data_IF_143564325082
#
_entry.id   IF_143564325082
#
_cell.length_a   1.000
_cell.length_b   1.000
_cell.length_c   1.000
_cell.angle_alpha   90.00
_cell.angle_beta   90.00
_cell.angle_gamma   90.00
#
_symmetry.space_group_name_H-M   'P 1'
#
loop_
_entity.id
_entity.type
_entity.pdbx_description
1 polymer ?
#
# COMPACT_ATOMS: atom_id res chain seq x y z
N UNK A 1 27.11 -2.98 21.57
CA UNK A 1 26.10 -1.62 21.83
C UNK A 1 25.75 -1.00 20.39
N UNK A 2 24.46 -1.48 19.70
CA UNK A 2 24.26 -1.24 18.31
C UNK A 2 23.46 -0.17 18.81
N UNK A 3 23.53 1.05 17.66
CA UNK A 3 23.01 2.08 17.98
C UNK A 3 21.80 2.33 17.23
N UNK A 4 21.04 2.33 18.45
CA UNK A 4 19.30 2.33 18.12
C UNK A 4 19.00 4.11 17.47
N UNK A 5 19.05 3.99 16.21
CA UNK A 5 18.51 5.27 15.14
C UNK A 5 17.54 5.20 15.77
N UNK A 6 16.89 5.90 17.06
CA UNK A 6 15.46 6.48 16.61
C UNK A 6 14.95 6.55 15.26
N UNK A 7 13.97 6.26 14.80
CA UNK A 7 13.43 7.04 13.89
C UNK A 7 12.80 8.32 14.51
N UNK A 8 12.96 9.21 14.07
CA UNK A 8 12.33 10.45 14.62
C UNK A 8 11.22 10.90 14.30
N UNK A 9 10.22 10.10 14.76
CA UNK A 9 9.07 10.20 14.73
C UNK A 9 8.25 11.78 13.86
N UNK A 10 8.87 12.56 14.24
CA UNK A 10 8.65 14.18 13.70
C UNK A 10 8.58 14.30 12.33
N UNK A 11 8.32 13.82 11.88
CA UNK A 11 8.53 13.94 10.73
C UNK A 11 6.78 13.81 10.06
N UNK A 12 5.94 14.79 10.14
CA UNK A 12 4.62 15.16 9.84
C UNK A 12 3.98 15.07 10.80
N UNK A 13 3.53 15.80 11.57
CA UNK A 13 2.23 15.50 12.88
C UNK A 13 1.07 16.27 11.81
N UNK A 14 0.24 15.74 11.81
CA UNK A 14 -1.08 16.81 10.80
C UNK A 14 -1.85 17.96 11.68
N UNK A 15 -1.65 18.53 10.85
CA UNK A 15 -2.56 19.90 11.91
C UNK A 15 -4.09 19.83 12.14
N UNK A 16 -3.86 20.04 13.33
CA UNK A 16 -5.03 19.58 14.39
C UNK A 16 -6.27 18.71 14.11
N UNK A 17 -5.69 17.62 14.69
CA UNK A 17 -7.46 16.84 15.06
C UNK A 17 -8.49 17.75 15.98
N UNK A 18 -9.85 17.67 15.39
CA UNK A 18 -10.34 18.75 15.92
C UNK A 18 -11.19 18.20 17.03
N UNK A 19 -10.71 18.96 18.19
CA UNK A 19 -11.01 18.79 19.48
C UNK A 19 -12.47 18.34 19.76
N UNK A 20 -12.13 16.81 20.26
CA UNK A 20 -14.30 16.54 20.57
C UNK A 20 -13.64 16.54 22.14
N UNK A 21 -14.78 17.31 22.67
CA UNK A 21 -14.80 17.11 24.31
C UNK A 21 -14.95 15.46 24.67
N UNK A 22 -14.33 15.36 25.80
CA UNK A 22 -14.89 13.79 26.95
C UNK A 22 -16.59 13.91 27.30
N UNK A 23 -17.28 13.59 26.50
CA UNK A 23 -18.28 13.14 26.79
C UNK A 23 -18.61 12.05 27.71
N UNK A 24 -18.51 11.98 29.21
CA UNK A 24 -19.03 10.77 29.76
C UNK A 24 -20.08 10.66 29.53
N UNK A 25 -20.45 9.26 29.07
CA UNK A 25 -21.99 8.42 29.12
C UNK A 25 -21.67 7.25 29.28
N UNK A 26 -22.32 6.88 30.89
CA UNK A 26 -22.00 5.18 31.28
C UNK A 26 -23.08 4.62 30.53
N UNK A 27 -22.25 3.02 30.36
CA UNK A 27 -23.39 2.16 31.01
C UNK A 27 -24.53 1.48 29.75
N UNK A 28 -24.14 2.52 28.43
CA UNK A 28 -25.05 1.20 27.53
C UNK A 28 -24.11 1.11 25.85
N UNK A 29 -24.82 -0.65 26.05
CA UNK A 29 -24.29 -1.19 24.80
C UNK A 29 -24.40 -0.52 23.64
N UNK A 30 -23.13 0.09 23.04
CA UNK A 30 -23.33 0.99 21.78
C UNK A 30 -23.98 0.48 20.54
N UNK A 31 -25.00 0.71 20.74
CA UNK A 31 -25.50 -0.25 19.01
C UNK A 31 -24.99 0.01 17.82
N UNK A 32 -24.99 -0.51 16.70
CA UNK A 32 -24.28 -0.36 15.41
C UNK A 32 -24.45 0.56 14.58
N UNK A 33 -25.38 1.62 15.05
CA UNK A 33 -25.08 3.26 14.75
C UNK A 33 -24.34 4.26 15.37
N UNK A 34 -24.03 3.74 16.78
CA UNK A 34 -22.93 4.39 17.58
C UNK A 34 -21.25 4.28 17.31
N UNK A 35 -21.16 3.54 16.88
CA UNK A 35 -19.22 2.94 15.65
C UNK A 35 -19.60 4.54 14.65
N UNK A 36 -18.50 5.63 15.20
CA UNK A 36 -17.94 6.53 14.47
C UNK A 36 -17.31 5.54 13.37
N UNK A 37 -17.48 6.29 12.40
CA UNK A 37 -16.96 5.81 11.08
C UNK A 37 -15.12 5.91 11.13
N UNK A 38 -14.71 5.16 10.82
CA UNK A 38 -12.67 5.70 10.04
C UNK A 38 -12.77 6.28 9.39
N UNK A 39 -11.97 7.23 9.09
CA UNK A 39 -11.48 8.11 8.39
C UNK A 39 -9.81 7.37 7.61
N UNK A 40 -9.70 7.57 6.13
CA UNK A 40 -8.08 6.91 6.04
C UNK A 40 -7.28 8.13 5.34
N UNK A 41 -6.13 8.21 5.39
CA UNK A 41 -5.39 8.85 4.56
C UNK A 41 -4.37 8.05 3.63
N UNK A 42 -3.59 8.81 2.55
CA UNK A 42 -2.42 8.00 2.43
C UNK A 42 -1.56 9.05 0.94
N UNK A 43 -2.08 10.46 2.01
CA UNK A 43 -0.87 11.65 0.64
C UNK A 43 0.19 11.79 2.15
N UNK A 44 1.03 11.03 2.14
CA UNK A 44 1.88 10.82 2.61
C UNK A 44 3.27 10.38 1.99
N UNK A 45 4.34 10.41 2.07
CA UNK A 45 5.57 9.80 1.40
C UNK A 45 5.36 8.25 1.37
N UNK A 46 5.28 7.91 0.13
CA UNK A 46 5.25 6.14 -0.12
C UNK A 46 3.66 5.59 0.48
N UNK A 47 2.82 6.58 0.27
CA UNK A 47 1.26 6.32 0.58
C UNK A 47 0.96 5.76 -0.36
N UNK A 48 0.00 4.62 -0.36
CA UNK A 48 -1.06 3.54 -1.36
C UNK A 48 -2.52 3.42 -0.69
N UNK A 49 -3.12 4.22 -0.62
CA UNK A 49 -5.26 4.06 -0.77
C UNK A 49 -5.06 5.17 -1.38
N UNK A 50 -6.52 4.13 -2.50
CA UNK A 50 -7.06 5.27 -3.47
C UNK A 50 -8.59 5.85 -2.41
N UNK A 51 -9.07 4.39 -2.04
CA UNK A 51 -10.35 4.26 -2.01
C UNK A 51 -10.53 3.62 -0.57
N UNK A 52 -11.60 3.70 0.45
CA UNK A 52 -11.95 3.58 1.31
C UNK A 52 -13.81 3.32 0.93
N UNK A 53 -14.48 1.94 1.28
CA UNK A 53 -16.13 2.12 1.31
C UNK A 53 -16.77 1.16 2.98
N UNK A 54 -17.37 1.63 3.31
CA UNK A 54 -17.56 1.80 4.74
C UNK A 54 -18.73 0.15 4.27
N UNK A 55 -18.71 -0.87 3.99
CA UNK A 55 -19.54 -2.02 4.35
C UNK A 55 -20.66 -2.46 5.57
N UNK A 56 -20.06 -2.23 6.26
CA UNK A 56 -20.47 -2.31 7.80
C UNK A 56 -20.28 -2.04 8.61
N UNK A 57 -20.59 -2.13 10.11
CA UNK A 57 -20.78 -1.17 10.96
C UNK A 57 -18.96 -1.05 11.77
N UNK A 58 -18.22 -2.30 11.12
CA UNK A 58 -16.86 -2.04 11.06
C UNK A 58 -16.16 -2.60 10.28
N UNK A 59 -16.81 -2.94 9.10
CA UNK A 59 -15.78 -3.48 7.97
C UNK A 59 -16.16 -2.35 6.36
N UNK A 60 -14.77 -2.59 6.06
CA UNK A 60 -14.54 -1.90 4.51
C UNK A 60 -14.13 -2.66 3.85
N UNK A 61 -14.62 -2.24 2.88
CA UNK A 61 -13.69 -2.37 1.72
C UNK A 61 -12.81 -1.36 1.01
N UNK A 62 -11.46 -1.66 0.75
CA UNK A 62 -10.10 -0.79 0.45
C UNK A 62 -9.82 -0.99 -0.89
N UNK A 63 -9.52 -0.05 -2.16
CA UNK A 63 -8.58 -0.37 -3.20
C UNK A 63 -7.39 0.32 -3.23
N UNK A 64 -6.94 -0.17 -3.36
CA UNK A 64 -5.12 0.51 -3.84
C UNK A 64 -4.98 1.21 -5.40
N UNK A 65 -4.15 2.24 -4.99
CA UNK A 65 -3.53 2.56 -6.40
C UNK A 65 -2.68 1.95 -7.03
N UNK A 66 -2.65 1.43 -8.37
CA UNK A 66 -1.54 0.20 -9.48
C UNK A 66 -0.21 1.00 -9.12
N UNK A 67 0.43 0.46 -9.57
CA UNK A 67 1.80 0.69 -9.47
C UNK A 67 2.11 1.62 -10.86
N UNK A 68 3.17 2.89 -10.69
CA UNK A 68 3.17 3.19 -11.76
C UNK A 68 4.31 2.69 -12.89
N UNK A 69 3.55 2.75 -14.05
CA UNK A 69 4.52 1.87 -15.20
C UNK A 69 4.10 0.59 -14.72
N UNK A 70 3.03 0.62 -14.36
CA UNK A 70 2.79 -1.66 -14.40
C UNK A 70 1.20 -1.41 -15.10
N UNK A 71 0.90 -2.92 -15.67
CA UNK A 71 -0.32 -3.20 -16.29
C UNK A 71 -1.50 -3.52 -15.07
N UNK A 72 -1.39 -2.59 -13.84
CA UNK A 72 -2.76 -3.10 -13.08
C UNK A 72 -1.93 -3.17 -11.69
N UNK A 73 -0.29 -3.71 -11.87
CA UNK A 73 0.23 -4.63 -10.39
C UNK A 73 -0.30 -3.90 -9.21
N UNK A 74 -0.66 -4.54 -8.11
CA UNK A 74 -1.19 -3.86 -6.96
C UNK A 74 -1.04 -4.54 -5.71
N UNK A 75 -0.14 -4.11 -4.95
CA UNK A 75 0.51 -5.14 -3.46
C UNK A 75 0.56 -4.22 -2.22
N UNK A 76 1.49 -2.95 -2.73
CA UNK A 76 1.99 -2.21 -2.03
C UNK A 76 0.92 -1.28 -1.15
N UNK A 77 0.19 -1.73 -0.07
CA UNK A 77 -0.26 -0.65 0.62
C UNK A 77 0.02 0.14 1.92
N UNK A 78 -0.17 1.51 2.29
CA UNK A 78 0.62 2.18 3.24
C UNK A 78 -0.43 3.26 3.20
N UNK A 79 -1.57 3.18 4.41
CA UNK A 79 -2.39 4.41 4.72
C UNK A 79 -2.15 4.83 6.68
N UNK A 80 -2.61 5.42 6.15
CA UNK A 80 -3.43 5.71 7.97
C UNK A 80 -5.10 5.69 7.99
N UNK A 81 -5.24 4.96 9.20
CA UNK A 81 -6.43 5.25 9.86
C UNK A 81 -6.91 6.29 10.91
N UNK A 82 -8.33 6.79 10.80
CA UNK A 82 -8.55 7.59 12.20
C UNK A 82 -9.98 7.32 12.62
N UNK A 83 -9.83 7.81 13.75
CA UNK A 83 -11.73 7.96 13.81
C UNK A 83 -11.91 6.22 14.98
N UNK A 84 -11.11 5.57 15.16
CA UNK A 84 -11.24 4.26 15.98
C UNK A 84 -11.46 4.58 17.24
N UNK A 85 -12.54 3.46 17.76
CA UNK A 85 -13.00 2.90 19.24
C UNK A 85 -11.97 1.90 19.78
N UNK A 86 -11.20 2.06 20.45
CA UNK A 86 -10.52 1.19 21.58
C UNK A 86 -11.67 0.20 21.96
N UNK A 87 -11.22 -1.15 21.76
CA UNK A 87 -11.69 -2.47 21.86
C UNK A 87 -12.57 -3.32 20.75
N UNK A 88 -12.92 -2.82 19.62
CA UNK A 88 -13.23 -3.17 18.78
C UNK A 88 -12.34 -3.67 17.51
N UNK A 89 -13.07 -4.82 16.94
CA UNK A 89 -12.25 -5.37 15.70
C UNK A 89 -12.77 -4.64 14.29
N UNK A 90 -11.94 -4.25 13.62
CA UNK A 90 -12.78 -3.36 12.57
C UNK A 90 -11.86 -4.72 11.29
N UNK A 91 -12.75 -5.00 10.25
CA UNK A 91 -11.87 -5.56 9.14
C UNK A 91 -11.95 -4.74 7.85
N UNK A 92 -10.98 -4.61 7.81
CA UNK A 92 -10.19 -4.25 6.26
C UNK A 92 -9.58 -5.21 5.15
N UNK A 93 -10.70 -5.02 4.13
CA UNK A 93 -10.55 -5.85 3.07
C UNK A 93 -9.91 -5.25 1.46
N UNK A 94 -8.52 -5.62 1.33
CA UNK A 94 -8.17 -4.84 0.23
C UNK A 94 -8.50 -5.62 -0.80
N UNK A 95 -9.66 -5.36 -2.20
CA UNK A 95 -10.24 -5.76 -2.58
C UNK A 95 -9.76 -5.91 -4.20
N UNK A 96 -8.60 -5.18 -4.47
CA UNK A 96 -7.98 -5.33 -5.62
C UNK A 96 -6.51 -5.30 -6.34
N UNK A 97 -5.96 -6.45 -5.40
CA UNK A 97 -4.81 -7.45 -5.42
C UNK A 97 -4.96 -8.38 -6.87
N UNK A 98 -3.76 -8.49 -7.50
CA UNK A 98 -3.55 -9.53 -8.96
C UNK A 98 -2.91 -10.59 -8.36
N UNK A 99 -2.08 -10.90 -7.17
CA UNK A 99 -1.38 -11.50 -7.31
C UNK A 99 -2.16 -13.18 -6.72
N UNK A 100 -2.32 -14.87 -7.55
CA UNK A 100 -3.02 -15.79 -6.60
C UNK A 100 -2.73 -16.13 -5.85
N UNK A 101 -1.28 -15.73 -5.38
CA UNK A 101 -0.45 -16.31 -4.31
C UNK A 101 -0.33 -15.15 -3.65
N UNK A 102 -0.30 -15.33 -1.82
CA UNK A 102 0.48 -14.11 -1.28
C UNK A 102 1.07 -14.79 0.57
N UNK A 103 1.98 -13.90 0.48
CA UNK A 103 3.03 -14.35 1.58
C UNK A 103 1.94 -14.46 2.96
N UNK A 104 0.76 -13.28 2.72
CA UNK A 104 -0.08 -13.37 3.87
C UNK A 104 -0.77 -14.75 4.23
N UNK A 105 -1.23 -15.28 3.45
CA UNK A 105 -1.78 -17.21 3.81
C UNK A 105 -0.22 -18.22 4.46
N UNK A 106 0.91 -17.31 4.18
CA UNK A 106 2.35 -18.62 4.31
C UNK A 106 2.58 -17.58 5.77
N UNK A 107 1.88 -16.83 6.94
CA UNK A 107 2.05 -16.21 7.91
C UNK A 107 2.84 -14.53 7.69
N UNK A 108 3.19 -14.14 7.22
CA UNK A 108 3.22 -12.68 6.74
C UNK A 108 1.70 -11.79 7.58
N UNK A 109 2.46 -10.94 8.29
CA UNK A 109 1.41 -9.94 9.31
C UNK A 109 2.08 -8.34 9.23
N UNK A 110 0.66 -7.22 8.37
CA UNK A 110 0.77 -6.30 8.28
C UNK A 110 1.54 -5.29 9.69
N UNK A 111 2.75 -4.43 8.91
CA UNK A 111 3.01 -3.71 10.34
C UNK A 111 1.87 -2.54 10.44
N UNK A 112 1.99 -1.75 11.99
CA UNK A 112 0.95 -0.89 12.28
C UNK A 112 2.03 0.30 13.11
N UNK A 113 1.93 1.31 12.81
CA UNK A 113 2.57 2.42 13.98
C UNK A 113 1.12 3.17 14.74
N UNK A 114 1.61 3.51 15.86
CA UNK A 114 0.15 4.13 16.57
C UNK A 114 1.08 5.36 17.32
N UNK A 115 0.35 6.09 16.85
CA UNK A 115 1.08 7.99 17.45
C UNK A 115 0.85 7.95 18.59
N UNK A 116 -0.30 7.48 19.43
CA UNK A 116 -0.26 7.79 20.86
C UNK A 116 0.98 6.55 21.60
N UNK A 117 0.87 5.30 21.08
CA UNK A 117 1.96 4.53 21.97
C UNK A 117 2.94 4.85 21.36
N UNK A 118 3.82 5.20 20.44
CA UNK A 118 5.09 5.83 20.01
C UNK A 118 5.29 7.32 21.33
N UNK A 119 3.75 7.68 21.34
CA UNK A 119 4.74 9.44 22.02
C UNK A 119 4.21 8.65 23.52
N UNK A 120 4.05 7.62 23.99
CA UNK A 120 3.84 7.23 25.72
C UNK A 120 5.30 6.60 25.34
N UNK A 121 5.70 4.96 24.82
CA UNK A 121 6.66 4.49 25.36
C UNK A 121 7.54 4.37 24.22
N UNK A 122 7.52 5.41 23.18
CA UNK A 122 8.63 5.49 21.89
C UNK A 122 8.80 4.40 21.30
N UNK A 123 7.92 3.26 21.75
CA UNK A 123 7.40 2.07 20.13
C UNK A 123 7.21 2.46 18.89
N UNK A 124 7.85 1.70 18.25
CA UNK A 124 7.60 2.04 16.89
C UNK A 124 6.96 1.08 16.19
N UNK A 125 7.25 0.79 14.82
CA UNK A 125 6.39 -0.02 13.85
C UNK A 125 6.62 -1.00 14.57
N UNK A 126 5.41 -1.88 14.70
CA UNK A 126 4.87 -3.44 14.89
C UNK A 126 4.65 -4.50 14.13
N UNK A 127 4.71 -5.50 14.79
CA UNK A 127 4.32 -6.97 13.84
C UNK A 127 3.26 -7.44 14.35
N UNK A 128 2.32 -6.60 15.05
CA UNK A 128 1.06 -7.22 16.10
C UNK A 128 0.31 -8.38 16.01
N UNK A 129 0.34 -9.04 16.61
CA UNK A 129 0.20 -10.56 16.72
C UNK A 129 -1.34 -10.69 17.08
N UNK A 130 -2.46 -9.85 17.16
CA UNK A 130 -4.01 -9.68 17.45
C UNK A 130 -4.27 -9.35 15.76
N UNK A 131 -3.90 -9.85 14.98
CA UNK A 131 -4.41 -9.74 13.60
C UNK A 131 -4.11 -11.02 12.99
N UNK A 132 -5.78 -11.33 12.25
CA UNK A 132 -5.88 -12.34 11.37
C UNK A 132 -5.64 -11.90 10.33
N UNK A 133 -5.34 -12.82 9.41
CA UNK A 133 -5.43 -12.19 8.17
C UNK A 133 -5.76 -13.33 7.28
N UNK A 134 -6.69 -13.45 6.11
CA UNK A 134 -6.77 -14.25 4.80
C UNK A 134 -6.44 -13.52 3.49
N UNK A 135 -6.27 -14.42 2.36
CA UNK A 135 -6.11 -14.01 1.27
C UNK A 135 -6.85 -15.15 0.07
N UNK A 136 -7.30 -14.83 -0.37
CA UNK A 136 -8.82 -15.05 -1.18
C UNK A 136 -9.18 -14.71 -2.62
N UNK A 137 -9.29 -15.77 -3.38
CA UNK A 137 -9.91 -15.06 -4.72
C UNK A 137 -11.14 -14.15 -5.11
N UNK A 138 -12.03 -13.62 -5.32
CA UNK A 138 -13.25 -12.65 -5.49
C UNK A 138 -14.09 -12.52 -6.65
N UNK A 139 -14.79 -12.11 -6.73
CA UNK A 139 -15.61 -12.19 -7.85
C UNK A 139 -15.10 -10.71 -9.03
N UNK A 140 -14.62 -9.75 -8.52
CA UNK A 140 -14.51 -8.27 -8.98
C UNK A 140 -13.28 -8.83 -10.70
N UNK A 141 -13.48 -8.43 -11.45
CA UNK A 141 -13.09 -8.68 -12.75
C UNK A 141 -12.29 -7.96 -12.92
N UNK A 142 -11.00 -8.42 -13.59
CA UNK A 142 -9.93 -7.42 -13.84
C UNK A 142 -10.18 -7.06 -15.77
N UNK A 143 -9.99 -5.80 -16.15
CA UNK A 143 -9.84 -5.34 -16.92
C UNK A 143 -8.73 -6.27 -18.01
N UNK A 144 -9.80 -6.56 -19.36
CA UNK A 144 -8.77 -7.05 -20.59
C UNK A 144 -7.35 -6.19 -20.68
N UNK A 145 -6.02 -6.90 -20.52
CA UNK A 145 -4.92 -6.05 -20.58
C UNK A 145 -4.48 -5.85 -21.82
N UNK A 146 -5.82 -5.73 -22.84
CA UNK A 146 -5.50 -4.68 -24.33
C UNK A 146 -6.12 -3.12 -23.86
N UNK A 147 -6.78 -3.01 -22.97
CA UNK A 147 -7.52 -1.81 -23.15
C UNK A 147 -6.27 -0.61 -22.16
N UNK A 148 -5.45 -0.31 -22.73
CA UNK A 148 -4.77 1.34 -21.62
C UNK A 148 -5.96 1.87 -21.40
N UNK A 149 -6.27 1.23 -20.55
CA UNK A 149 -6.99 2.73 -19.24
C UNK A 149 -5.68 4.00 -18.73
N UNK A 150 -5.46 4.64 -19.87
CA UNK A 150 -4.55 6.02 -19.80
C UNK A 150 -5.22 6.32 -18.27
N UNK A 151 -4.34 6.48 -17.21
CA UNK A 151 -5.56 7.44 -15.98
C UNK A 151 -4.49 8.40 -16.21
N UNK A 152 -5.32 9.18 -17.02
CA UNK A 152 -5.21 10.77 -16.80
C UNK A 152 -5.69 11.07 -15.33
N UNK A 153 -5.21 12.03 -14.65
CA UNK A 153 -5.67 12.72 -13.22
C UNK A 153 -6.50 13.78 -13.28
N UNK A 154 -6.64 14.49 -14.51
CA UNK A 154 -7.65 15.70 -14.60
C UNK A 154 -9.12 15.66 -14.75
N UNK A 155 -9.70 14.47 -15.07
CA UNK A 155 -11.03 14.38 -15.50
C UNK A 155 -11.98 13.07 -14.94
N UNK A 156 -12.87 13.49 -13.74
CA UNK A 156 -13.83 11.79 -13.70
C UNK A 156 -14.44 11.82 -14.91
N UNK A 157 -14.35 10.54 -15.22
CA UNK A 157 -15.48 10.73 -16.19
C UNK A 157 -16.49 9.79 -15.67
N UNK A 158 -18.12 10.61 -16.54
CA UNK A 158 -19.12 10.28 -16.08
C UNK A 158 -19.52 8.91 -16.73
N UNK A 159 -20.44 8.27 -16.66
CA UNK A 159 -20.88 6.76 -17.59
C UNK A 159 -21.20 7.34 -19.29
N UNK A 160 -20.55 6.52 -20.01
CA UNK A 160 -21.10 5.50 -21.35
C UNK A 160 -21.75 4.75 -20.62
N UNK A 161 -23.39 4.99 -21.02
CA UNK A 161 -24.71 3.91 -21.55
C UNK A 161 -23.95 3.46 -22.45
N UNK A 162 -24.08 2.41 -23.33
CA UNK A 162 -24.64 2.35 -24.75
C UNK A 162 -25.32 1.29 -25.00
N UNK A 163 -26.80 1.12 -25.43
CA UNK A 163 -27.90 0.66 -26.02
C UNK A 163 -27.18 -0.09 -27.17
N UNK A 164 -28.26 -0.98 -27.17
CA UNK A 164 -28.87 -2.28 -28.20
C UNK A 164 -28.45 -1.57 -29.42
N UNK A 165 -28.31 -2.99 -30.21
CA UNK A 165 -28.72 -3.26 -31.77
C UNK A 165 -29.00 -4.57 -31.82
N UNK A 166 -30.45 -4.54 -32.16
CA UNK A 166 -31.30 -5.61 -32.95
C UNK A 166 -30.99 -6.00 -34.93
N UNK A 167 -30.62 -7.33 -34.92
CA UNK A 167 -30.59 -7.25 -36.78
C UNK A 167 -31.36 -8.76 -36.69
N UNK A 168 -32.38 -9.30 -36.77
CA UNK A 168 -33.15 -9.90 -37.56
C UNK A 168 -33.10 -10.21 -39.32
N UNK A 169 -32.84 -11.29 -39.28
CA UNK A 169 -32.96 -11.89 -41.14
C UNK A 169 -32.80 -13.19 -41.33
N UNK A 170 -33.63 -14.02 -41.58
CA UNK A 170 -33.38 -15.43 -42.30
C UNK A 170 -32.69 -15.87 -43.12
N UNK A 171 -32.48 -17.29 -43.33
CA UNK A 171 -32.14 -18.15 -44.74
C UNK A 171 -31.74 -19.75 -44.51
N UNK A 172 -32.25 -20.33 -45.07
CA UNK A 172 -32.16 -21.68 -44.83
C UNK A 172 -31.10 -22.61 -45.74
N UNK A 173 -30.68 -23.41 -45.32
CA UNK A 173 -30.32 -24.71 -45.98
C UNK A 173 -28.78 -24.51 -46.26
N UNK A 174 -28.23 -26.02 -45.45
CA UNK A 174 -27.53 -27.03 -46.09
C UNK A 174 -26.87 -27.67 -44.94
N UNK A 175 -26.47 -28.74 -44.75
CA UNK A 175 -26.01 -29.81 -43.63
C UNK A 175 -24.37 -29.99 -44.59
N UNK A 176 -23.44 -30.03 -43.67
CA UNK A 176 -22.37 -30.79 -43.62
C UNK A 176 -21.44 -30.81 -42.54
N UNK A 177 -21.18 -32.41 -41.83
CA UNK A 177 -20.41 -33.28 -41.12
C UNK A 177 -19.25 -32.29 -41.32
N UNK A 178 -18.75 -31.57 -39.80
CA UNK A 178 -17.53 -31.32 -39.47
C UNK A 178 -17.51 -31.09 -37.55
N UNK A 179 -16.73 -32.11 -37.00
CA UNK A 179 -16.04 -31.98 -35.92
C UNK A 179 -16.58 -31.09 -35.18
N UNK A 180 -16.67 -30.91 -33.60
CA UNK A 180 -17.32 -29.97 -32.62
C UNK A 180 -15.71 -29.29 -32.62
N UNK A 181 -15.58 -27.77 -33.62
CA UNK A 181 -14.54 -27.16 -32.85
C UNK A 181 -14.71 -26.78 -31.53
N UNK A 182 -14.24 -26.85 -30.78
CA UNK A 182 -13.73 -26.22 -29.17
C UNK A 182 -13.99 -25.02 -29.49
N UNK A 183 -14.86 -23.79 -30.10
CA UNK A 183 -14.93 -22.52 -29.98
C UNK A 183 -14.24 -22.06 -28.29
N UNK A 184 -13.10 -21.98 -28.77
CA UNK A 184 -12.29 -21.06 -27.68
C UNK A 184 -13.34 -20.12 -26.90
N UNK A 185 -13.75 -20.29 -26.30
CA UNK A 185 -14.63 -19.64 -25.01
C UNK A 185 -13.51 -18.22 -25.06
N UNK A 186 -13.94 -16.56 -25.25
CA UNK A 186 -13.24 -16.12 -24.90
C UNK A 186 -12.79 -16.11 -23.29
N UNK A 187 -11.23 -15.86 -23.17
CA UNK A 187 -10.69 -16.08 -21.55
C UNK A 187 -11.66 -15.22 -21.03
N UNK A 188 -12.54 -15.00 -20.43
CA UNK A 188 -12.96 -14.28 -19.26
C UNK A 188 -11.61 -13.99 -18.43
N UNK A 189 -12.12 -12.42 -18.50
CA UNK A 189 -11.09 -11.56 -17.44
C UNK A 189 -10.70 -12.34 -16.23
N UNK A 190 -9.32 -12.49 -15.90
CA UNK A 190 -9.24 -12.82 -14.40
C UNK A 190 -9.36 -12.30 -13.65
N UNK A 191 -10.01 -12.81 -11.98
CA UNK A 191 -10.92 -11.74 -11.12
C UNK A 191 -9.46 -11.16 -10.41
N UNK A 192 -9.24 -10.59 -9.79
CA UNK A 192 -8.89 -9.91 -8.33
C UNK A 192 -8.96 -10.71 -7.01
N UNK A 193 -8.40 -10.64 -6.35
CA UNK A 193 -8.04 -11.27 -4.91
C UNK A 193 -8.03 -10.27 -3.60
N UNK A 194 -8.71 -11.25 -2.79
CA UNK A 194 -8.80 -9.66 -1.48
C UNK A 194 -7.92 -10.18 -0.25
N UNK A 195 -7.36 -9.51 0.03
CA UNK A 195 -6.42 -9.58 1.42
C UNK A 195 -7.15 -9.25 2.94
N UNK A 196 -7.82 -10.09 3.49
CA UNK A 196 -9.04 -9.47 4.22
C UNK A 196 -8.11 -9.37 5.86
N UNK A 197 -7.86 -7.79 6.32
CA UNK A 197 -6.94 -7.84 7.58
C UNK A 197 -8.52 -7.78 8.91
N UNK A 198 -8.54 -8.62 9.92
CA UNK A 198 -8.85 -8.03 11.06
C UNK A 198 -8.04 -7.63 11.96
N UNK A 199 -8.30 -5.89 12.40
CA UNK A 199 -7.44 -5.05 13.27
C UNK A 199 -8.18 -4.61 14.52
N UNK A 200 -7.51 -5.17 15.56
CA UNK A 200 -7.85 -4.62 16.65
C UNK A 200 -6.88 -3.01 17.31
N UNK A 201 -7.27 -1.71 17.27
CA UNK A 201 -6.69 -0.24 17.63
C UNK A 201 -7.16 -0.59 19.16
N UNK A 202 -5.81 -0.09 19.78
CA UNK A 202 -5.40 -0.10 21.26
C UNK A 202 -6.43 0.64 21.73
N UNK A 203 -6.15 2.60 21.37
CA UNK A 203 -6.38 3.59 21.50
C UNK A 203 -7.28 3.76 20.80
N UNK A 204 -8.55 4.46 21.36
CA UNK A 204 -9.37 5.66 20.74
C UNK A 204 -9.10 7.05 20.48
N UNK A 205 -8.95 6.92 19.49
CA UNK A 205 -8.58 8.85 18.87
C UNK A 205 -7.01 8.89 18.89
N UNK A 206 -6.79 7.91 18.52
CA UNK A 206 -5.41 7.39 17.68
C UNK A 206 -5.06 8.05 16.03
N UNK A 207 -3.90 8.11 15.93
CA UNK A 207 -3.48 8.02 14.29
C UNK A 207 -2.77 6.34 14.02
N UNK A 208 -3.05 5.51 13.50
CA UNK A 208 -2.71 4.41 12.96
C UNK A 208 -2.32 4.07 11.71
N UNK A 209 -0.85 3.95 11.26
CA UNK A 209 -0.23 3.95 10.03
C UNK A 209 -0.37 1.68 9.90
N UNK A 210 -0.92 1.92 9.04
CA UNK A 210 -0.77 0.19 8.31
C UNK A 210 -0.41 0.42 7.12
N UNK A 211 0.46 -0.69 7.38
CA UNK A 211 1.67 -0.98 5.66
C UNK A 211 1.85 -2.15 5.99
N UNK A 212 2.26 -2.79 4.45
CA UNK A 212 2.70 -3.90 3.95
C UNK A 212 4.15 -4.65 4.69
N UNK A 213 5.29 -3.90 4.54
CA UNK A 213 5.71 -3.64 5.22
C UNK A 213 6.79 -2.81 6.04
N UNK A 214 7.48 -2.46 6.63
CA UNK A 214 8.18 -1.16 7.20
C UNK A 214 8.58 -0.24 6.14
N UNK A 215 7.82 0.69 5.97
CA UNK A 215 8.42 1.81 5.09
C UNK A 215 9.63 2.15 5.48
N UNK A 216 10.36 2.35 4.26
CA UNK A 216 11.75 3.37 4.18
C UNK A 216 11.52 4.41 2.92
N UNK A 217 11.59 5.60 4.04
CA UNK A 217 11.14 6.80 2.94
C UNK A 217 12.23 6.91 2.10
N UNK A 218 12.43 7.96 1.57
CA UNK A 218 13.36 8.82 0.55
C UNK A 218 13.59 9.76 1.39
N UNK A 219 12.55 10.45 2.64
CA UNK A 219 13.48 11.29 3.47
C UNK A 219 14.08 10.70 4.59
N UNK A 220 14.14 9.60 4.81
CA UNK A 220 14.61 8.94 5.52
C UNK A 220 15.77 8.57 5.66
N UNK A 221 16.05 7.94 3.66
CA UNK A 221 17.05 7.46 2.97
C UNK A 221 18.17 8.92 2.82
N UNK A 222 17.39 9.73 2.50
CA UNK A 222 18.44 11.30 2.18
C UNK A 222 19.00 12.11 3.76
N UNK A 223 18.19 11.36 4.98
CA UNK A 223 18.94 11.86 6.37
C UNK A 223 20.06 10.95 6.66
N UNK A 224 19.62 9.10 6.50
CA UNK A 224 20.62 8.74 6.91
C UNK A 224 21.82 9.00 5.66
N UNK A 225 21.82 9.09 4.31
CA UNK A 225 22.96 9.39 3.43
C UNK A 225 23.75 10.52 4.39
N UNK A 226 22.97 11.71 4.61
CA UNK A 226 23.46 13.15 5.26
C UNK A 226 24.51 13.10 6.32
N UNK A 227 23.47 11.86 7.12
CA UNK A 227 24.55 11.75 8.58
C UNK A 227 26.10 11.06 8.70
N UNK A 228 26.13 9.95 7.75
CA UNK A 228 27.18 9.28 6.83
C UNK A 228 28.08 10.69 6.49
N UNK A 229 27.69 11.00 5.92
CA UNK A 229 28.44 12.02 4.78
C UNK A 229 28.99 13.33 6.12
N UNK A 230 28.46 13.44 7.12
CA UNK A 230 28.66 14.31 7.87
C UNK A 230 29.85 14.19 9.17
N UNK A 231 29.53 12.56 9.43
CA UNK A 231 30.78 11.83 10.10
C UNK A 231 32.24 11.85 9.42
N UNK A 232 33.11 12.63 9.86
CA UNK A 232 34.19 12.32 9.57
C UNK A 232 35.40 11.42 9.48
N UNK A 233 35.11 10.61 10.28
CA UNK A 233 35.52 9.32 10.23
C UNK A 233 35.04 8.09 9.23
N UNK A 234 34.18 8.78 8.85
CA UNK A 234 33.47 7.77 7.67
C UNK A 234 33.69 7.92 6.19
N UNK A 235 33.37 9.01 6.32
CA UNK A 235 33.12 10.00 5.26
C UNK A 235 34.76 10.18 4.23
N UNK A 236 35.71 9.97 4.64
CA UNK A 236 36.82 9.35 4.45
C UNK A 236 37.00 8.31 3.26
N UNK A 237 36.17 7.35 3.55
CA UNK A 237 35.91 6.33 2.83
C UNK A 237 34.82 5.85 1.79
N UNK A 238 34.16 7.41 2.09
CA UNK A 238 32.97 7.38 1.08
C UNK A 238 32.77 8.67 0.22
N UNK A 239 32.53 8.27 -1.18
CA UNK A 239 32.81 8.70 -2.12
C UNK A 239 30.99 9.11 -2.60
N UNK A 240 30.33 10.11 -2.52
CA UNK A 240 28.77 10.36 -2.93
C UNK A 240 28.48 11.28 -4.21
N UNK A 241 27.97 10.16 -5.38
CA UNK A 241 28.28 10.85 -7.06
C UNK A 241 26.52 10.84 -6.85
N UNK A 242 26.34 11.88 -8.15
CA UNK A 242 24.75 11.73 -8.55
C UNK A 242 25.21 10.55 -9.94
N UNK A 243 24.37 9.81 -9.72
CA UNK A 243 24.90 8.51 -10.74
C UNK A 243 23.00 9.04 -12.41
N UNK A 244 22.56 9.33 -12.26
CA UNK A 244 21.47 9.60 -12.57
C UNK A 244 20.22 10.62 -11.77
N UNK A 245 19.44 10.92 -13.00
CA UNK A 245 17.92 11.39 -12.55
C UNK A 245 16.78 10.24 -12.49
N UNK A 246 16.06 10.06 -11.84
CA UNK A 246 15.00 9.24 -11.91
C UNK A 246 13.55 9.80 -12.58
N UNK A 247 12.90 8.95 -13.83
CA UNK A 247 11.50 9.39 -14.19
C UNK A 247 10.95 10.42 -13.29
N UNK A 248 11.04 10.69 -11.90
CA UNK A 248 10.37 11.23 -11.27
C UNK A 248 11.11 12.60 -11.36
N UNK A 249 12.21 13.11 -11.29
CA UNK A 249 13.18 13.75 -11.45
C UNK A 249 13.73 13.64 -9.66
N UNK A 250 13.56 12.45 -8.90
CA UNK A 250 14.89 12.27 -7.89
C UNK A 250 16.37 11.57 -8.39
N UNK A 251 16.72 12.22 -7.56
CA UNK A 251 18.79 12.13 -7.77
C UNK A 251 18.98 10.56 -7.49
N UNK A 252 19.26 9.68 -8.23
CA UNK A 252 19.59 8.37 -7.77
C UNK A 252 21.04 8.72 -7.43
N UNK A 253 21.83 8.08 -6.20
CA UNK A 253 22.85 8.48 -5.35
C UNK A 253 23.37 7.31 -5.43
N UNK A 254 25.11 7.47 -5.75
CA UNK A 254 25.81 6.39 -5.68
C UNK A 254 26.52 6.14 -4.70
N UNK A 255 26.98 4.94 -3.64
CA UNK A 255 27.89 5.64 -3.02
C UNK A 255 29.30 4.29 -2.94
N UNK A 256 29.90 5.04 -2.98
CA UNK A 256 31.25 4.25 -3.43
C UNK A 256 31.94 4.08 -2.32
N UNK A 257 32.47 2.86 -1.50
CA UNK A 257 32.99 3.45 -0.35
C UNK A 257 34.41 2.08 -0.23
N UNK A 258 35.29 3.05 0.01
CA UNK A 258 36.52 2.14 -0.05
C UNK A 258 37.96 2.80 0.87
N UNK A 259 38.94 2.49 0.67
CA UNK A 259 40.09 3.22 1.18
C UNK A 259 40.37 3.94 0.20
N UNK A 260 40.52 5.73 -0.08
CA UNK A 260 41.00 5.53 -1.32
C UNK A 260 42.05 6.45 -0.98
N UNK A 261 42.64 6.36 -0.02
CA UNK A 261 44.49 6.23 0.48
C UNK A 261 45.21 5.51 -0.27
N UNK A 262 44.86 4.17 -0.01
CA UNK A 262 45.54 2.85 -0.68
C UNK A 262 46.10 2.78 -1.91
N UNK A 263 46.77 2.23 -2.09
CA UNK A 263 47.81 2.36 -3.51
C UNK A 263 46.66 0.97 -4.12
N UNK A 264 46.62 1.13 -5.19
CA UNK A 264 46.44 0.82 -6.27
C UNK A 264 44.60 0.42 -6.07
N UNK A 265 43.93 1.24 -5.85
CA UNK A 265 41.99 1.00 -5.61
C UNK A 265 41.85 0.96 -7.01
N UNK A 266 42.47 1.03 -8.01
CA UNK A 266 41.64 0.86 -9.38
C UNK A 266 41.75 -0.48 -9.80
N UNK A 267 42.46 -1.35 -9.14
CA UNK A 267 42.97 -2.92 -9.72
C UNK A 267 41.80 -3.58 -8.40
N UNK A 268 40.77 -3.20 -7.64
CA UNK A 268 40.53 -3.83 -6.64
C UNK A 268 39.37 -4.31 -7.29
N UNK A 269 38.92 -5.73 -6.75
CA UNK A 269 37.54 -6.21 -7.13
C UNK A 269 36.29 -5.19 -6.64
N UNK A 270 35.75 -4.52 -7.58
CA UNK A 270 34.35 -3.82 -7.01
C UNK A 270 33.32 -5.05 -7.07
N UNK A 271 32.51 -4.68 -5.34
CA UNK A 271 31.20 -5.41 -5.15
C UNK A 271 29.86 -4.38 -5.28
N UNK A 272 29.24 -4.83 -6.06
CA UNK A 272 27.71 -3.96 -6.37
C UNK A 272 26.83 -4.49 -5.55
N UNK A 273 26.41 -3.76 -4.50
CA UNK A 273 25.07 -4.10 -4.29
C UNK A 273 23.81 -3.36 -4.42
N UNK A 274 23.03 -3.74 -5.36
CA UNK A 274 21.78 -3.53 -5.88
C UNK A 274 20.51 -4.03 -5.57
#
# INVERSE_FOLDING_TARGET
PSPTLAFDSNLETPAHAPDVPPTALSGRMATAHDIPMLAFGSRFESGNLRRAIRIGPTEYNLILSPDSNTNGFTQWFYFQVYGMRSGLTYTLNIINNEKSSSAFNDGMRPVLFSYIENKRSGEGWVRTRAVTVSYFNNAYRRPNNGTRVSYDASHPNVGSSDSDDGGEDGGAGDEKDGKPNSGKCKKDGACYYTLSMALQFQHSGDVVRVAYSYPFTYTYLRRCTMMIMADIARRRFIRRQALCTTRAGNVAELLTITDFASPGVGERKIVFLS
#
